data_IF_727771454413
#
_entry.id   IF_727771454413
#
_cell.length_a   1.000
_cell.length_b   1.000
_cell.length_c   1.000
_cell.angle_alpha   90.00
_cell.angle_beta   90.00
_cell.angle_gamma   90.00
#
_symmetry.space_group_name_H-M   'P 1'
#
loop_
_entity.id
_entity.type
_entity.pdbx_description
1 polymer ?
#
# COMPACT_ATOMS: atom_id res chain seq x y z
N UNK A 1 -11.12 11.07 -4.48
CA UNK A 1 -10.35 10.18 -4.12
C UNK A 1 -9.09 9.89 -4.34
N UNK A 2 -8.07 10.02 -3.99
CA UNK A 2 -6.73 9.80 -4.75
C UNK A 2 -6.66 8.16 -4.91
N UNK A 3 -5.77 7.72 -5.25
CA UNK A 3 -5.34 5.70 -5.71
C UNK A 3 -3.89 5.89 -5.93
N UNK A 4 -3.56 5.33 -4.88
CA UNK A 4 -1.83 4.83 -5.79
C UNK A 4 -1.61 3.51 -5.14
N UNK A 5 -1.25 2.29 -6.23
CA UNK A 5 -0.59 1.08 -6.26
C UNK A 5 1.03 1.24 -5.81
N UNK A 6 1.58 1.03 -4.59
CA UNK A 6 2.86 0.68 -4.41
C UNK A 6 3.56 -0.54 -5.52
N UNK A 7 4.97 0.32 -5.78
CA UNK A 7 5.71 -0.24 -6.72
C UNK A 7 7.11 -0.23 -6.56
N UNK A 8 7.75 -1.34 -6.62
CA UNK A 8 8.95 -1.49 -6.37
C UNK A 8 9.45 -0.78 -7.81
N UNK A 9 9.75 0.50 -7.98
CA UNK A 9 10.12 0.90 -9.42
C UNK A 9 11.83 -0.10 -10.25
N UNK A 10 12.18 -0.40 -9.79
CA UNK A 10 13.64 -0.82 -9.92
C UNK A 10 13.91 -2.40 -10.15
N UNK A 11 12.15 -2.94 -9.90
CA UNK A 11 12.18 -4.65 -9.84
C UNK A 11 11.18 -4.56 -10.92
N UNK A 12 11.67 -5.25 -12.07
CA UNK A 12 10.90 -5.58 -13.55
C UNK A 12 8.87 -6.36 -13.51
N UNK A 13 8.92 -7.44 -12.43
CA UNK A 13 7.90 -8.13 -11.58
C UNK A 13 7.31 -7.18 -11.00
N UNK A 14 7.10 -6.35 -10.24
CA UNK A 14 6.69 -5.44 -9.48
C UNK A 14 5.86 -4.32 -10.60
N UNK A 15 6.63 -3.97 -11.43
CA UNK A 15 6.13 -3.13 -12.54
C UNK A 15 5.19 -3.40 -13.40
N UNK A 16 5.05 -4.75 -13.69
CA UNK A 16 4.34 -5.66 -14.68
C UNK A 16 3.14 -6.20 -13.78
N UNK A 17 3.10 -6.47 -12.50
CA UNK A 17 2.06 -6.85 -11.49
C UNK A 17 1.09 -5.43 -11.34
N UNK A 18 1.49 -4.51 -10.94
CA UNK A 18 0.83 -3.28 -10.86
C UNK A 18 0.46 -2.19 -11.90
N UNK A 19 1.47 -2.64 -13.21
CA UNK A 19 0.40 -2.58 -14.43
C UNK A 19 -0.89 -3.14 -14.65
N UNK A 20 -0.82 -4.27 -14.10
CA UNK A 20 -2.00 -4.88 -14.20
C UNK A 20 -3.00 -4.60 -13.05
N UNK A 21 -2.53 -4.01 -12.22
CA UNK A 21 -3.50 -3.68 -11.13
C UNK A 21 -4.17 -2.62 -11.54
N UNK A 22 -3.44 -1.69 -12.18
CA UNK A 22 -3.82 -0.14 -12.87
C UNK A 22 -5.39 -0.58 -13.98
N UNK A 23 -4.61 -1.61 -15.05
CA UNK A 23 -5.29 -1.74 -15.74
C UNK A 23 -6.94 -2.43 -15.68
N UNK A 24 -6.84 -3.08 -14.23
CA UNK A 24 -8.12 -3.66 -13.29
C UNK A 24 -8.87 -2.38 -13.28
N UNK A 25 -8.04 -1.51 -12.61
CA UNK A 25 -8.43 -0.20 -11.85
C UNK A 25 -9.25 0.37 -12.71
N UNK A 26 -9.01 0.67 -13.99
CA UNK A 26 -9.06 1.42 -14.97
C UNK A 26 -10.46 0.94 -15.40
N UNK A 27 -10.50 -0.30 -15.80
CA UNK A 27 -12.09 -1.27 -16.10
C UNK A 27 -13.05 -0.79 -15.21
N UNK A 28 -12.38 -0.61 -13.88
CA UNK A 28 -13.78 -0.12 -12.64
C UNK A 28 -13.94 1.47 -12.07
N UNK A 29 -13.64 2.06 -13.54
CA UNK A 29 -13.66 3.42 -13.38
C UNK A 29 -12.91 4.29 -12.32
N UNK A 30 -11.64 3.53 -11.86
CA UNK A 30 -11.08 4.26 -11.00
C UNK A 30 -9.58 4.34 -11.66
N UNK A 31 -9.04 5.60 -11.36
CA UNK A 31 -7.38 6.06 -12.02
C UNK A 31 -6.48 5.76 -11.05
N UNK A 32 -5.42 4.83 -11.06
CA UNK A 32 -4.39 4.66 -10.04
C UNK A 32 -3.18 5.14 -10.79
N UNK A 33 -2.52 5.71 -9.86
CA UNK A 33 -1.21 6.02 -10.16
C UNK A 33 -0.05 5.22 -9.52
N UNK A 34 1.18 5.01 -9.60
CA UNK A 34 2.33 4.45 -9.01
C UNK A 34 2.47 5.03 -8.02
N UNK A 35 3.00 4.60 -6.76
CA UNK A 35 3.75 5.02 -5.83
C UNK A 35 5.12 4.29 -5.69
N UNK A 36 6.41 5.13 -5.58
CA UNK A 36 7.61 4.62 -5.16
C UNK A 36 7.17 3.28 -3.69
N UNK A 37 7.70 2.33 -3.93
CA UNK A 37 7.90 1.69 -2.79
C UNK A 37 9.47 1.77 -2.07
N UNK A 38 8.96 1.63 -0.61
CA UNK A 38 10.20 1.87 0.37
C UNK A 38 11.19 0.55 -0.33
N UNK A 39 11.93 0.08 -0.23
CA UNK A 39 13.21 -0.86 0.11
C UNK A 39 14.51 -0.94 0.73
N UNK A 40 14.85 -1.79 1.84
CA UNK A 40 15.41 -2.39 2.49
C UNK A 40 16.68 -1.65 2.17
N UNK A 41 16.96 -1.22 0.85
CA UNK A 41 18.36 -0.29 0.46
C UNK A 41 18.17 1.21 0.16
N UNK A 42 17.23 1.72 0.11
CA UNK A 42 16.28 2.66 -0.12
C UNK A 42 15.85 3.44 1.86
N UNK A 43 15.70 2.49 2.37
CA UNK A 43 14.94 2.89 3.61
C UNK A 43 16.19 3.26 4.93
N UNK A 44 16.04 4.25 5.18
CA UNK A 44 16.92 4.40 6.74
C UNK A 44 16.41 4.07 7.80
N UNK A 45 16.52 2.87 8.52
CA UNK A 45 15.44 2.58 9.92
C UNK A 45 16.09 4.09 10.84
N UNK A 46 16.83 4.02 10.99
CA UNK A 46 16.94 5.86 11.58
C UNK A 46 16.22 6.96 11.55
N UNK A 47 15.23 6.74 10.53
CA UNK A 47 14.29 7.53 10.31
C UNK A 47 13.28 7.15 10.60
N UNK A 48 12.69 6.15 10.93
CA UNK A 48 11.13 5.61 11.34
C UNK A 48 11.58 5.94 13.14
N UNK A 49 12.73 5.59 13.32
CA UNK A 49 13.58 5.97 14.93
C UNK A 49 13.55 7.06 15.37
N UNK A 50 13.95 7.38 14.33
CA UNK A 50 13.57 9.27 14.82
C UNK A 50 12.12 9.79 14.67
N UNK A 51 11.65 9.33 13.65
CA UNK A 51 9.98 9.83 13.93
C UNK A 51 8.83 9.40 15.11
N UNK A 52 9.77 8.69 15.70
CA UNK A 52 9.08 7.91 17.63
C UNK A 52 8.02 6.18 16.90
N UNK A 53 8.45 5.61 15.64
CA UNK A 53 8.04 4.30 15.22
C UNK A 53 8.92 3.28 16.05
N UNK A 54 8.22 2.37 17.00
CA UNK A 54 8.64 1.28 17.54
C UNK A 54 8.90 -0.11 16.13
N UNK A 55 10.20 -0.11 15.68
CA UNK A 55 10.39 -0.95 14.96
C UNK A 55 10.31 -2.92 15.42
N UNK A 56 10.56 -2.68 16.42
CA UNK A 56 10.58 -3.94 17.75
C UNK A 56 9.36 -4.75 17.03
N UNK A 57 8.08 -4.05 16.35
CA UNK A 57 6.64 -4.70 16.26
C UNK A 57 6.47 -5.51 14.75
N UNK A 58 7.40 -4.88 13.88
CA UNK A 58 7.75 -5.04 12.25
C UNK A 58 8.59 -6.52 12.23
N UNK A 59 8.26 -7.67 13.04
CA UNK A 59 8.93 -8.85 13.09
C UNK A 59 7.29 -9.69 12.72
N UNK A 60 7.97 -10.54 11.59
CA UNK A 60 6.73 -10.94 11.05
C UNK A 60 7.96 -13.02 10.94
N UNK A 61 7.28 -14.11 11.08
CA UNK A 61 7.56 -15.03 11.17
C UNK A 61 8.56 -15.45 9.58
N UNK A 62 7.86 -15.09 8.91
CA UNK A 62 8.24 -15.02 7.24
C UNK A 62 8.77 -14.45 6.35
N UNK A 63 9.14 -13.01 7.24
CA UNK A 63 9.93 -12.09 6.18
C UNK A 63 10.88 -11.81 7.24
N UNK A 64 12.55 -11.16 6.39
CA UNK A 64 13.31 -10.24 7.17
C UNK A 64 12.71 -8.67 7.84
N UNK A 65 13.23 -8.71 9.16
CA UNK A 65 12.51 -7.61 9.82
C UNK A 65 12.89 -6.45 8.66
N UNK A 66 13.72 -6.25 7.81
CA UNK A 66 13.98 -5.40 7.11
C UNK A 66 13.33 -4.76 5.42
N UNK A 67 12.57 -5.78 5.27
CA UNK A 67 11.29 -6.09 4.38
C UNK A 67 10.19 -5.71 5.11
N UNK A 68 9.67 -5.80 6.35
CA UNK A 68 8.67 -5.89 7.08
C UNK A 68 8.43 -3.60 7.02
N UNK A 69 9.82 -3.73 7.69
CA UNK A 69 9.91 -2.50 7.61
C UNK A 69 10.16 -1.15 6.55
N UNK A 70 10.76 -1.88 5.11
CA UNK A 70 10.17 -1.19 4.13
C UNK A 70 8.71 -1.04 3.60
N UNK A 71 7.86 -2.03 3.99
CA UNK A 71 6.52 -2.18 3.77
C UNK A 71 5.93 -1.45 4.52
N UNK A 72 5.91 -1.42 5.73
CA UNK A 72 5.55 -0.42 6.43
C UNK A 72 5.65 0.90 6.12
N UNK A 73 6.82 1.25 5.85
CA UNK A 73 7.31 2.66 5.35
C UNK A 73 6.88 3.62 3.94
N UNK A 74 6.52 2.26 3.45
CA UNK A 74 5.63 2.52 1.87
C UNK A 74 4.46 2.92 2.07
N UNK A 75 3.62 1.94 3.31
CA UNK A 75 2.31 2.44 3.81
C UNK A 75 2.28 4.12 4.22
N UNK A 76 3.22 3.66 5.23
CA UNK A 76 3.01 5.42 6.48
C UNK A 76 3.70 6.01 5.54
N UNK A 77 4.27 6.34 4.01
CA UNK A 77 4.82 7.60 3.65
C UNK A 77 3.15 7.82 2.59
N UNK A 78 2.35 7.02 2.19
CA UNK A 78 0.94 7.32 1.40
C UNK A 78 0.70 7.73 2.62
N UNK A 79 0.10 7.74 3.98
CA UNK A 79 -0.26 8.28 5.35
C UNK A 79 -0.25 9.29 5.39
N UNK A 80 1.19 9.93 4.91
CA UNK A 80 1.81 11.21 5.48
C UNK A 80 1.14 12.08 4.07
N UNK A 81 0.97 11.53 3.10
CA UNK A 81 0.53 11.86 2.30
C UNK A 81 -0.92 12.09 1.84
N UNK A 82 -1.70 11.33 2.64
CA UNK A 82 -3.04 11.28 2.91
C UNK A 82 -3.47 12.60 3.55
N UNK A 83 -2.80 12.73 4.74
CA UNK A 83 -2.56 14.00 5.92
C UNK A 83 -2.71 15.47 4.91
N UNK A 84 -1.04 15.54 4.46
CA UNK A 84 -1.05 16.66 3.62
C UNK A 84 -1.61 17.27 2.38
N UNK A 85 -2.37 16.07 1.58
CA UNK A 85 -3.10 16.30 1.07
C UNK A 85 -5.08 16.62 1.58
N UNK A 86 -5.25 16.26 2.68
CA UNK A 86 -6.33 16.51 3.19
C UNK A 86 -6.99 16.07 2.83
N UNK A 87 -7.33 14.86 2.09
CA UNK A 87 -7.94 13.91 1.06
C UNK A 87 -8.07 12.39 1.48
N UNK A 88 -8.90 11.71 1.23
CA UNK A 88 -9.14 10.02 1.13
C UNK A 88 -7.91 9.40 0.24
N UNK A 89 -7.17 8.36 0.81
CA UNK A 89 -6.21 7.99 -0.31
C UNK A 89 -6.54 6.13 -0.48
N UNK A 90 -6.65 5.70 -1.16
CA UNK A 90 -6.57 4.21 -1.67
C UNK A 90 -5.03 3.80 -1.75
N UNK A 91 -5.20 2.70 -0.78
CA UNK A 91 -3.70 2.11 -0.66
C UNK A 91 -3.78 0.87 -1.89
N UNK A 92 -3.01 0.55 -2.43
CA UNK A 92 -3.45 -0.86 -3.20
C UNK A 92 -1.65 -1.23 -3.20
N UNK A 93 -1.57 -2.45 -3.04
CA UNK A 93 -0.11 -3.44 -3.34
C UNK A 93 0.09 -3.50 -4.68
N UNK A 94 0.85 -3.89 -5.29
CA UNK A 94 1.36 -4.09 -6.33
C UNK A 94 0.77 -5.21 -7.14
N UNK A 95 0.34 -6.23 -6.24
CA UNK A 95 -0.05 -7.60 -6.63
C UNK A 95 -1.89 -7.12 -6.41
N UNK A 96 -2.58 -6.14 -5.84
CA UNK A 96 -4.07 -5.69 -6.20
C UNK A 96 -4.69 -6.13 -7.51
N UNK A 97 -5.81 -6.20 -7.37
CA UNK A 97 -6.77 -6.74 -8.56
C UNK A 97 -8.22 -6.40 -8.12
N UNK A 98 -8.58 -5.37 -9.10
CA UNK A 98 -10.11 -4.75 -9.07
C UNK A 98 -11.13 -5.93 -9.56
N UNK A 99 -12.30 -6.64 -8.91
CA UNK A 99 -12.83 -7.19 -9.09
C UNK A 99 -13.91 -6.75 -9.21
N UNK A 100 -14.41 -5.55 -9.00
CA UNK A 100 -15.80 -4.91 -9.05
C UNK A 100 -15.09 -2.96 -8.68
N UNK A 101 -16.65 -2.42 -8.83
CA UNK A 101 -16.50 -0.76 -8.48
C UNK A 101 -16.33 -0.90 -6.92
N UNK A 102 -15.95 0.79 -6.96
CA UNK A 102 -15.73 0.58 -4.98
C UNK A 102 -17.01 1.40 -5.21
N UNK A 103 -17.39 1.19 -3.37
CA UNK A 103 -19.01 1.63 -3.46
C UNK A 103 -19.05 3.06 -3.63
N UNK A 104 -20.05 3.46 -3.97
CA UNK A 104 -19.79 5.50 -3.78
C UNK A 104 -20.09 5.73 -2.19
N UNK A 105 -20.49 5.04 -1.03
CA UNK A 105 -20.67 5.15 0.02
C UNK A 105 -19.69 4.75 0.89
N UNK A 106 -18.97 4.86 1.49
CA UNK A 106 -17.86 3.96 2.38
C UNK A 106 -18.22 4.74 4.09
N UNK A 107 -18.78 4.15 5.00
CA UNK A 107 -18.52 4.03 6.09
C UNK A 107 -17.29 3.91 7.12
N UNK A 108 -16.61 4.56 7.40
CA UNK A 108 -15.41 4.38 7.81
C UNK A 108 -15.23 5.57 9.12
N UNK A 109 -14.01 5.27 9.58
CA UNK A 109 -13.60 6.62 10.80
C UNK A 109 -12.10 6.93 10.31
N UNK A 110 -11.37 5.96 10.34
CA UNK A 110 -10.20 6.44 9.71
C UNK A 110 -9.71 5.26 8.83
N UNK A 111 -9.73 4.07 8.83
CA UNK A 111 -9.40 3.42 7.71
C UNK A 111 -10.03 2.19 7.39
N UNK A 112 -10.39 1.47 6.55
CA UNK A 112 -11.15 -0.04 6.22
C UNK A 112 -10.74 -0.24 5.27
N UNK A 113 -10.47 -1.75 5.24
CA UNK A 113 -9.94 -3.04 4.32
C UNK A 113 -11.31 -3.19 3.41
N UNK A 114 -10.66 -3.20 1.92
CA UNK A 114 -11.78 -3.23 1.10
C UNK A 114 -11.94 -4.59 0.41
N UNK A 115 -10.03 -5.26 0.29
CA UNK A 115 -9.75 -6.43 0.10
C UNK A 115 -10.24 -7.74 0.97
N UNK A 116 -10.46 -8.56 0.09
CA UNK A 116 -10.77 -9.97 0.51
C UNK A 116 -9.86 -10.86 0.74
N UNK A 117 -9.11 -11.12 1.98
CA UNK A 117 -8.24 -11.96 1.86
C UNK A 117 -7.68 -13.37 1.09
N UNK A 118 -6.76 -13.59 0.54
CA UNK A 118 -6.74 -14.72 -0.32
C UNK A 118 -6.64 -16.12 0.60
N UNK A 119 -6.97 -15.87 1.97
CA UNK A 119 -6.03 -17.03 2.75
C UNK A 119 -7.20 -16.67 4.47
N UNK A 120 -7.95 -17.59 5.13
CA UNK A 120 -8.59 -17.85 6.37
C UNK A 120 -10.12 -17.44 5.74
N UNK A 121 -10.70 -17.60 7.07
CA UNK A 121 -11.90 -17.21 6.99
C UNK A 121 -12.68 -16.35 7.45
N UNK A 122 -13.73 -15.43 6.81
CA UNK A 122 -13.88 -14.40 6.92
C UNK A 122 -15.43 -14.64 8.26
N UNK A 123 -14.86 -14.47 8.94
CA UNK A 123 -15.98 -14.63 10.39
C UNK A 123 -17.24 -13.21 10.34
#
# INVERSE_FOLDING_TARGET
>A
MKAFVITIMDHEGSIQVANRCIKSAKKNNIQVDKWLATTPSSMPIDMLLNEGVNIAGLHETYSRIANCAAAFHSHYSLWKHCVEINEEVLILEHDAYFIGEIPNQLHFSKCISLGKPSYGKWN
#
